data_IF_597157983843
#
_entry.id   IF_597157983843
#
_cell.length_a   1.000
_cell.length_b   1.000
_cell.length_c   1.000
_cell.angle_alpha   90.00
_cell.angle_beta   90.00
_cell.angle_gamma   90.00
#
_symmetry.space_group_name_H-M   'P 1'
#
loop_
_entity.id
_entity.type
_entity.pdbx_description
1 polymer ?
#
# COMPACT_ATOMS: atom_id res chain seq x y z
N UNK A 1 -9.26 14.65 12.25
CA UNK A 1 -7.64 13.80 11.93
C UNK A 1 -7.85 12.32 11.62
N UNK A 2 -7.99 11.67 10.55
CA UNK A 2 -8.33 10.37 10.42
C UNK A 2 -7.00 9.74 10.80
N UNK A 3 -7.05 8.57 12.09
CA UNK A 3 -6.07 8.15 12.92
C UNK A 3 -5.54 6.98 11.74
N UNK A 4 -4.17 6.80 11.79
CA UNK A 4 -4.08 5.53 10.47
C UNK A 4 -4.38 4.15 11.25
N UNK A 5 -4.69 3.47 10.47
CA UNK A 5 -4.95 2.07 11.33
C UNK A 5 -4.11 1.18 9.89
N UNK A 6 -3.62 0.03 10.44
CA UNK A 6 -3.03 -1.15 9.55
C UNK A 6 -4.11 -2.07 9.33
N UNK A 7 -4.03 -2.18 7.98
CA UNK A 7 -5.44 -2.70 7.27
C UNK A 7 -5.15 -4.52 7.50
N UNK A 8 -3.61 -4.61 7.92
CA UNK A 8 -3.17 -6.05 7.67
C UNK A 8 -3.39 -6.49 9.58
N UNK A 9 -2.74 -5.67 10.47
CA UNK A 9 -3.10 -5.92 11.77
C UNK A 9 -3.84 -5.19 13.04
N UNK A 10 -4.84 -3.90 12.03
CA UNK A 10 -5.49 -3.59 12.64
C UNK A 10 -5.20 -2.34 13.80
N UNK A 11 -4.18 -2.35 13.74
CA UNK A 11 -3.69 -1.26 14.75
C UNK A 11 -3.51 -0.14 14.29
N UNK A 12 -3.70 0.83 15.58
CA UNK A 12 -4.03 2.65 15.75
C UNK A 12 -2.69 3.15 15.81
N UNK A 13 -2.55 3.87 15.10
CA UNK A 13 -1.28 5.19 15.19
C UNK A 13 -0.59 4.65 15.15
N UNK A 14 -0.28 4.30 13.94
CA UNK A 14 1.05 3.72 13.52
C UNK A 14 1.90 4.10 12.18
N UNK A 15 2.73 4.12 12.41
CA UNK A 15 3.19 4.59 11.16
C UNK A 15 3.32 3.52 9.84
N UNK A 16 3.80 4.20 8.38
CA UNK A 16 3.71 2.73 7.15
C UNK A 16 3.33 3.56 6.42
N UNK A 17 3.33 2.78 5.33
CA UNK A 17 2.98 3.31 3.84
C UNK A 17 1.68 3.01 3.18
N UNK A 18 1.04 3.99 2.80
CA UNK A 18 -0.36 3.51 1.58
C UNK A 18 -0.45 3.11 0.84
N UNK A 19 -0.69 2.22 0.42
CA UNK A 19 -0.86 1.71 -1.31
C UNK A 19 -2.19 2.77 -1.83
N UNK A 20 -1.31 3.63 -3.13
CA UNK A 20 -1.83 4.70 -3.22
C UNK A 20 -3.23 4.64 -4.99
N UNK A 21 -3.29 2.91 -4.77
CA UNK A 21 -4.36 2.25 -5.98
C UNK A 21 -5.30 1.86 -5.35
N UNK A 22 -5.48 1.27 -4.15
CA UNK A 22 -6.11 1.11 -3.02
C UNK A 22 -6.56 1.78 -1.67
N UNK A 23 -6.35 2.72 -1.59
CA UNK A 23 -6.18 3.91 -0.39
C UNK A 23 -5.49 2.81 0.83
N UNK A 24 -5.14 1.81 1.23
CA UNK A 24 -5.23 1.17 1.72
C UNK A 24 -3.86 0.86 2.52
N UNK A 25 -3.67 0.96 4.20
CA UNK A 25 -2.58 1.46 4.88
C UNK A 25 -2.15 0.14 5.63
N UNK A 26 -0.57 0.22 5.44
CA UNK A 26 0.08 -0.97 5.71
C UNK A 26 1.23 -0.72 6.70
N UNK A 27 0.67 -0.89 8.60
CA UNK A 27 2.33 -0.60 9.17
C UNK A 27 3.68 -1.05 8.92
N UNK A 28 4.62 -0.38 9.24
CA UNK A 28 6.36 -0.87 9.00
C UNK A 28 5.93 -2.31 9.65
N UNK A 29 6.04 -2.52 10.88
CA UNK A 29 5.85 -3.96 11.46
C UNK A 29 4.93 -4.98 10.56
N UNK A 30 4.36 -4.95 9.96
CA UNK A 30 3.76 -5.64 8.70
C UNK A 30 4.44 -5.92 7.61
N UNK A 31 5.10 -5.04 7.10
CA UNK A 31 5.92 -5.19 5.93
C UNK A 31 7.25 -5.50 6.45
N UNK A 32 7.79 -5.12 7.63
CA UNK A 32 9.36 -5.86 8.13
C UNK A 32 9.37 -7.22 8.53
N UNK A 33 7.77 -7.83 9.32
CA UNK A 33 7.18 -9.15 9.20
C UNK A 33 6.71 -9.82 7.91
N UNK A 34 7.28 -9.81 6.98
CA UNK A 34 6.97 -10.01 5.38
C UNK A 34 5.53 -10.60 5.63
N UNK A 35 4.48 -10.09 6.43
CA UNK A 35 3.17 -10.55 6.35
C UNK A 35 2.01 -9.75 5.21
N UNK A 36 3.24 -8.40 4.89
CA UNK A 36 2.19 -8.11 3.41
C UNK A 36 3.46 -7.45 2.76
N UNK A 37 3.62 -7.60 1.11
CA UNK A 37 4.44 -7.11 0.29
C UNK A 37 3.68 -5.94 -0.39
N UNK A 38 4.89 -4.89 0.03
CA UNK A 38 4.90 -3.55 -1.14
C UNK A 38 5.00 -3.32 -2.22
N UNK A 39 5.18 -3.71 -3.14
CA UNK A 39 5.56 -3.50 -4.55
C UNK A 39 5.62 -1.89 -5.12
N UNK A 40 6.59 -1.79 -5.41
CA UNK A 40 7.03 -0.53 -6.61
C UNK A 40 6.38 -1.36 -7.61
N UNK A 41 5.05 0.15 -8.61
CA UNK A 41 4.46 -0.37 -10.20
C UNK A 41 5.32 0.19 -10.76
N UNK A 42 5.96 -0.34 -11.77
CA UNK A 42 6.70 0.03 -12.76
C UNK A 42 5.99 1.08 -14.18
N UNK A 43 4.53 1.37 -13.81
CA UNK A 43 3.74 2.07 -14.49
C UNK A 43 3.47 4.07 -13.94
N UNK A 44 3.61 3.69 -12.71
CA UNK A 44 3.24 5.26 -12.08
C UNK A 44 3.97 5.50 -11.13
N UNK A 45 5.01 4.29 -10.55
CA UNK A 45 6.21 4.33 -9.74
C UNK A 45 5.73 4.80 -8.50
N UNK A 46 4.29 4.51 -7.86
CA UNK A 46 4.23 4.26 -6.71
C UNK A 46 4.10 3.10 -6.14
N UNK A 47 3.95 3.06 -5.12
CA UNK A 47 3.92 1.75 -4.19
C UNK A 47 2.53 1.09 -3.63
N UNK A 48 2.53 0.24 -3.86
CA UNK A 48 0.81 -0.53 -4.33
C UNK A 48 1.28 -2.29 -3.46
N UNK A 49 0.31 -2.48 -2.85
CA UNK A 49 -0.14 -3.79 -2.24
C UNK A 49 -0.17 -5.17 -3.31
N UNK A 50 0.45 -6.08 -3.32
CA UNK A 50 0.60 -7.15 -3.75
C UNK A 50 -1.16 -7.69 -4.61
N UNK A 51 -2.21 -7.09 -3.13
CA UNK A 51 -3.30 -7.66 -4.64
C UNK A 51 -3.60 -6.71 -5.27
N UNK A 52 -3.20 -5.21 -5.57
CA UNK A 52 -3.30 -4.40 -6.58
C UNK A 52 -2.24 -5.22 -7.53
N UNK A 53 -1.16 -5.32 -7.33
CA UNK A 53 -0.18 -5.59 -8.67
C UNK A 53 -1.02 -6.69 -8.84
N UNK A 54 -1.16 -7.93 -8.31
CA UNK A 54 -1.66 -9.16 -9.17
C UNK A 54 -2.93 -8.82 -9.64
N UNK A 55 -4.14 -8.13 -9.31
CA UNK A 55 -5.33 -7.76 -9.84
C UNK A 55 -4.93 -6.41 -11.17
N UNK A 56 -4.29 -6.05 -10.89
CA UNK A 56 -3.95 -5.01 -12.03
C UNK A 56 -3.22 -6.03 -13.27
N UNK A 57 -4.48 -5.19 -14.50
CA UNK A 57 -3.58 -6.25 -15.81
C UNK A 57 -2.90 -4.85 -16.51
N UNK A 58 -3.10 -3.64 -16.09
CA UNK A 58 -2.74 -2.03 -16.36
C UNK A 58 -2.53 -1.40 -15.61
N UNK A 59 -1.80 -0.59 -15.05
CA UNK A 59 -2.09 0.02 -14.31
C UNK A 59 -2.27 1.89 -15.00
N UNK A 60 -3.55 2.17 -14.75
CA UNK A 60 -4.62 3.33 -14.73
C UNK A 60 -4.37 4.63 -14.16
N UNK A 61 -3.49 4.57 -12.90
CA UNK A 61 -3.54 6.07 -12.39
C UNK A 61 -2.61 6.82 -12.94
N UNK A 62 -3.00 8.02 -13.11
CA UNK A 62 -2.12 8.91 -13.86
C UNK A 62 -1.61 9.39 -13.07
N UNK A 63 0.32 9.01 -12.92
CA UNK A 63 0.94 9.45 -11.96
C UNK A 63 0.94 11.00 -11.55
N UNK A 64 1.62 11.52 -10.90
CA UNK A 64 1.95 12.73 -10.13
C UNK A 64 2.76 13.54 -11.33
N UNK A 65 2.35 14.27 -12.31
CA UNK A 65 3.59 15.04 -13.18
C UNK A 65 3.72 16.29 -12.48
#
# INVERSE_FOLDING_TARGET
MKIPICDACKERNVEGVLCRHCDNFYCYDCLDRSKTTLRLCATCGEFICEECFEGMVQCDYPGRR
#
